data_IF_108532858657
#
_entry.id   IF_108532858657
#
_cell.length_a   1.000
_cell.length_b   1.000
_cell.length_c   1.000
_cell.angle_alpha   90.00
_cell.angle_beta   90.00
_cell.angle_gamma   90.00
#
_symmetry.space_group_name_H-M   'P 1'
#
loop_
_entity.id
_entity.type
_entity.pdbx_description
1 polymer ?
#
# COMPACT_ATOMS: atom_id res chain seq x y z
N UNK A 1 -49.27 -41.81 12.28
CA UNK A 1 -49.11 -40.35 12.03
C UNK A 1 -48.53 -39.67 12.35
N UNK A 2 -48.99 -39.50 13.75
CA UNK A 2 -48.43 -38.56 14.52
C UNK A 2 -47.03 -38.26 14.78
N UNK A 3 -46.05 -39.56 15.26
CA UNK A 3 -44.75 -39.91 15.22
C UNK A 3 -43.80 -39.48 14.43
N UNK A 4 -44.62 -39.90 13.38
CA UNK A 4 -43.59 -39.08 11.97
C UNK A 4 -43.42 -37.67 11.65
N UNK A 5 -45.01 -36.94 12.44
CA UNK A 5 -45.04 -35.48 12.22
C UNK A 5 -44.08 -34.70 12.91
N UNK A 6 -43.58 -35.55 14.11
CA UNK A 6 -42.79 -35.48 15.14
C UNK A 6 -41.41 -35.56 15.07
N UNK A 7 -40.87 -36.18 14.33
CA UNK A 7 -39.78 -36.14 14.06
C UNK A 7 -39.52 -35.20 12.89
N UNK A 8 -40.53 -34.86 11.95
CA UNK A 8 -40.01 -33.99 10.76
C UNK A 8 -39.89 -32.32 11.21
N UNK A 9 -40.81 -32.31 12.31
CA UNK A 9 -40.54 -31.16 13.20
C UNK A 9 -39.47 -30.97 14.11
N UNK A 10 -38.84 -32.01 14.44
CA UNK A 10 -37.57 -32.01 14.88
C UNK A 10 -36.34 -32.44 14.40
N UNK A 11 -36.68 -32.23 13.21
CA UNK A 11 -35.61 -32.29 12.11
C UNK A 11 -35.80 -30.53 11.56
N UNK A 12 -36.75 -30.34 11.54
CA UNK A 12 -36.86 -29.02 10.95
C UNK A 12 -36.36 -27.76 11.80
N UNK A 13 -36.76 -27.97 13.31
CA UNK A 13 -35.87 -27.11 14.48
C UNK A 13 -34.39 -26.96 14.20
N UNK A 14 -34.32 -28.41 14.60
CA UNK A 14 -32.38 -28.76 14.21
C UNK A 14 -31.61 -28.37 13.36
N UNK A 15 -32.44 -28.10 12.23
CA UNK A 15 -31.75 -27.56 10.83
C UNK A 15 -31.66 -25.79 10.73
N UNK A 16 -32.56 -25.35 11.46
CA UNK A 16 -32.88 -23.53 11.87
C UNK A 16 -31.64 -23.85 12.95
N UNK A 17 -30.99 -23.99 13.69
CA UNK A 17 -29.87 -24.11 15.04
C UNK A 17 -28.92 -23.91 14.16
N UNK A 18 -28.31 -24.76 13.28
CA UNK A 18 -26.99 -24.12 12.08
C UNK A 18 -26.75 -23.63 11.42
N UNK A 19 -27.67 -22.57 11.62
CA UNK A 19 -27.36 -21.52 10.82
C UNK A 19 -26.94 -19.83 11.03
N UNK A 20 -26.54 -20.48 12.47
CA UNK A 20 -26.35 -19.31 13.21
C UNK A 20 -24.66 -18.85 13.75
N UNK A 21 -23.91 -19.83 12.95
CA UNK A 21 -22.23 -20.06 13.23
C UNK A 21 -21.51 -19.24 11.97
N UNK A 22 -21.77 -18.34 11.28
CA UNK A 22 -20.89 -17.34 10.71
C UNK A 22 -20.66 -16.24 10.56
N UNK A 23 -20.59 -15.82 11.31
CA UNK A 23 -20.80 -14.39 11.69
C UNK A 23 -19.57 -13.99 12.27
N UNK A 24 -18.74 -14.47 13.31
CA UNK A 24 -17.37 -13.88 13.53
C UNK A 24 -16.09 -14.48 12.49
N UNK A 25 -16.41 -15.53 11.30
CA UNK A 25 -15.54 -16.01 10.37
C UNK A 25 -15.47 -14.41 9.33
N UNK A 26 -16.34 -13.81 9.11
CA UNK A 26 -16.42 -12.67 8.02
C UNK A 26 -16.41 -11.43 8.64
N UNK A 27 -15.97 -11.29 9.89
CA UNK A 27 -15.29 -10.04 9.92
C UNK A 27 -14.05 -9.78 10.68
N UNK A 28 -13.28 -11.10 10.29
CA UNK A 28 -12.30 -11.15 10.01
C UNK A 28 -11.48 -10.68 8.89
N UNK A 29 -10.22 -9.18 9.36
CA UNK A 29 -10.25 -8.99 8.21
C UNK A 29 -9.22 -9.92 7.06
N UNK A 30 -9.70 -10.14 6.05
CA UNK A 30 -9.34 -11.23 4.87
C UNK A 30 -7.37 -11.50 4.92
N UNK A 31 -6.54 -10.58 5.01
CA UNK A 31 -4.96 -10.47 5.62
C UNK A 31 -4.54 -10.13 6.99
N UNK A 32 -3.61 -10.18 7.11
CA UNK A 32 -2.70 -9.35 8.47
C UNK A 32 -2.27 -8.26 8.49
N UNK A 33 -3.22 -7.65 7.77
CA UNK A 33 -3.29 -5.89 7.71
C UNK A 33 -3.19 -5.69 9.94
N UNK A 34 -2.12 -5.38 10.32
CA UNK A 34 -2.63 -4.79 11.36
C UNK A 34 -3.50 -3.59 10.92
N UNK A 35 -4.85 -4.03 12.57
CA UNK A 35 -5.34 -2.95 12.50
C UNK A 35 -4.76 -1.30 12.83
N UNK A 36 -5.18 -0.32 12.23
CA UNK A 36 -4.61 0.91 12.53
C UNK A 36 -5.01 1.29 14.12
N UNK A 37 -5.31 0.78 15.25
CA UNK A 37 -5.76 1.18 16.33
C UNK A 37 -5.30 1.91 17.39
N UNK A 38 -3.64 2.07 17.24
CA UNK A 38 -3.12 3.12 17.79
C UNK A 38 -2.18 3.69 17.57
N UNK A 39 -1.95 5.18 18.10
CA UNK A 39 -1.15 6.19 17.42
C UNK A 39 0.73 5.67 17.77
N UNK A 40 0.91 4.45 18.06
CA UNK A 40 2.14 3.82 17.53
C UNK A 40 2.23 3.34 16.60
N UNK A 41 0.98 2.58 15.97
CA UNK A 41 0.96 1.92 14.76
C UNK A 41 0.87 2.71 13.57
N UNK A 42 0.40 3.65 13.89
CA UNK A 42 0.13 4.90 12.78
C UNK A 42 1.19 5.51 12.74
N UNK A 43 2.16 6.24 13.87
CA UNK A 43 3.33 6.20 13.33
C UNK A 43 4.25 5.92 12.52
N UNK A 44 4.20 4.04 13.33
CA UNK A 44 4.84 2.90 12.54
C UNK A 44 4.48 3.49 10.83
N UNK A 45 3.39 3.16 10.50
CA UNK A 45 2.60 3.26 9.19
C UNK A 45 3.46 4.35 8.30
N UNK A 46 3.42 5.78 8.78
CA UNK A 46 4.09 7.19 8.56
C UNK A 46 5.35 6.69 8.31
N UNK A 47 6.31 5.91 8.84
CA UNK A 47 7.35 5.80 8.20
C UNK A 47 7.87 4.85 7.12
N UNK A 48 6.59 4.22 6.59
CA UNK A 48 6.29 4.17 5.21
C UNK A 48 6.87 4.91 4.18
N UNK A 49 5.47 6.27 4.21
CA UNK A 49 5.38 7.12 3.87
C UNK A 49 6.68 7.96 3.55
N UNK A 50 7.74 7.47 3.19
CA UNK A 50 8.79 8.38 2.82
C UNK A 50 8.81 7.80 1.08
N UNK A 51 9.12 8.03 0.37
CA UNK A 51 9.51 7.66 -1.29
C UNK A 51 10.83 6.93 -1.41
N UNK A 52 10.42 5.98 -1.49
CA UNK A 52 12.04 5.21 -1.45
C UNK A 52 12.28 5.06 -2.94
N UNK A 53 12.96 6.67 -3.76
CA UNK A 53 13.40 6.42 -4.66
C UNK A 53 14.65 7.49 -5.03
N UNK A 54 15.28 6.94 -5.58
CA UNK A 54 16.43 8.76 -6.03
C UNK A 54 15.98 9.24 -7.18
N UNK A 55 14.77 10.60 -6.99
CA UNK A 55 14.17 11.16 -8.45
C UNK A 55 15.50 12.04 -8.25
N UNK A 56 15.91 12.51 -7.45
CA UNK A 56 17.56 13.43 -7.68
C UNK A 56 18.75 13.33 -8.70
N UNK A 57 18.69 11.63 -8.63
CA UNK A 57 19.62 10.98 -9.59
C UNK A 57 19.21 11.34 -10.73
N UNK A 58 17.89 10.85 -11.25
CA UNK A 58 17.22 11.10 -12.67
C UNK A 58 17.06 12.43 -12.74
N UNK A 59 16.73 13.45 -12.27
CA UNK A 59 16.75 15.15 -12.46
C UNK A 59 18.40 15.31 -12.77
N UNK A 60 19.05 14.98 -12.21
CA UNK A 60 20.34 15.52 -12.13
C UNK A 60 21.61 14.96 -13.67
N UNK A 61 20.90 13.56 -14.03
CA UNK A 61 21.26 12.97 -14.89
C UNK A 61 21.26 14.34 -16.58
N UNK A 62 19.60 14.98 -16.38
CA UNK A 62 19.22 15.87 -17.23
C UNK A 62 20.13 17.26 -17.03
N UNK A 63 21.03 17.26 -16.11
CA UNK A 63 21.49 18.83 -15.98
C UNK A 63 23.14 18.95 -16.95
N UNK A 64 23.46 20.48 -16.91
CA UNK A 64 24.81 20.55 -17.26
C UNK A 64 25.63 19.95 -16.11
N UNK A 65 25.69 19.15 -15.07
CA UNK A 65 26.58 18.84 -13.64
C UNK A 65 27.10 17.36 -13.94
N UNK A 66 26.48 16.86 -15.86
CA UNK A 66 26.94 14.93 -15.81
C UNK A 66 27.50 15.40 -16.80
N UNK A 67 28.28 14.88 -17.28
CA UNK A 67 29.26 14.36 -18.73
C UNK A 67 29.20 13.06 -19.22
N UNK A 68 28.85 13.13 -20.06
CA UNK A 68 29.11 11.51 -20.84
C UNK A 68 30.49 11.68 -21.46
N UNK A 69 31.07 10.01 -20.85
CA UNK A 69 31.97 9.73 -21.34
C UNK A 69 31.95 8.25 -22.28
N UNK A 70 31.11 8.60 -23.02
CA UNK A 70 30.82 7.20 -23.95
C UNK A 70 30.84 5.62 -23.37
N UNK A 71 32.33 5.12 -23.43
CA UNK A 71 32.16 3.89 -23.29
C UNK A 71 32.66 3.81 -22.31
N UNK A 72 33.67 4.81 -21.48
CA UNK A 72 33.91 4.81 -20.44
C UNK A 72 32.66 5.16 -19.01
N UNK A 73 31.31 5.53 -19.56
CA UNK A 73 30.78 5.48 -18.05
C UNK A 73 30.43 4.28 -17.36
N UNK A 74 30.67 4.78 -16.08
CA UNK A 74 30.67 3.64 -15.35
C UNK A 74 28.88 2.95 -15.20
N UNK A 75 28.31 3.11 -15.80
CA UNK A 75 26.43 3.10 -15.85
C UNK A 75 25.88 2.62 -17.40
N UNK A 76 25.82 1.83 -17.87
CA UNK A 76 25.54 1.02 -19.47
C UNK A 76 24.09 1.50 -19.42
N UNK A 77 23.28 1.61 -18.85
CA UNK A 77 21.86 1.60 -18.79
C UNK A 77 21.22 2.89 -19.94
N UNK A 78 20.75 2.30 -20.59
CA UNK A 78 19.71 3.17 -21.67
C UNK A 78 19.26 4.06 -21.23
N UNK A 79 18.22 3.83 -19.98
CA UNK A 79 17.73 4.93 -19.58
C UNK A 79 18.36 6.05 -19.50
N UNK A 80 19.66 6.08 -18.58
CA UNK A 80 20.51 6.68 -18.57
C UNK A 80 21.12 7.55 -19.39
N UNK A 81 20.81 7.23 -20.61
CA UNK A 81 21.65 7.69 -21.77
C UNK A 81 20.35 8.67 -22.51
N UNK A 82 18.95 8.08 -22.46
CA UNK A 82 17.61 8.51 -22.82
C UNK A 82 17.51 9.92 -22.44
N UNK A 83 17.48 9.53 -20.91
CA UNK A 83 17.64 10.92 -19.68
C UNK A 83 18.34 12.02 -20.07
N UNK A 84 19.78 11.88 -20.40
CA UNK A 84 20.82 12.46 -20.73
C UNK A 84 20.25 13.63 -21.87
N UNK A 85 20.45 12.65 -22.93
CA UNK A 85 19.81 12.97 -24.08
C UNK A 85 18.38 13.77 -24.17
N UNK A 86 17.90 14.13 -23.38
CA UNK A 86 16.39 14.15 -23.60
C UNK A 86 15.51 13.87 -24.25
N UNK A 87 15.51 12.24 -24.34
CA UNK A 87 15.11 11.72 -25.43
C UNK A 87 13.67 10.74 -24.62
N UNK A 88 12.76 10.72 -25.69
CA UNK A 88 11.58 9.72 -25.09
C UNK A 88 12.37 8.19 -24.26
N UNK A 89 12.50 8.02 -22.98
CA UNK A 89 12.49 6.63 -22.28
C UNK A 89 11.49 5.50 -22.56
N UNK A 90 11.76 4.96 -23.53
CA UNK A 90 11.79 3.16 -23.28
C UNK A 90 11.78 2.35 -23.25
N UNK A 91 12.88 2.22 -21.88
CA UNK A 91 13.51 1.29 -21.21
C UNK A 91 13.15 1.38 -19.75
N UNK A 92 12.31 0.63 -19.08
CA UNK A 92 12.40 0.14 -17.74
C UNK A 92 13.24 -0.18 -16.94
N UNK A 93 13.85 0.58 -15.98
CA UNK A 93 14.88 -0.55 -14.99
C UNK A 93 14.65 0.09 -13.25
N UNK A 94 15.17 -0.14 -12.91
CA UNK A 94 15.00 0.01 -11.43
C UNK A 94 14.94 1.77 -11.01
N UNK A 95 15.72 2.05 -11.37
CA UNK A 95 16.06 3.70 -11.48
C UNK A 95 15.26 4.46 -12.46
N UNK A 96 14.38 3.94 -13.12
CA UNK A 96 13.69 4.47 -13.97
C UNK A 96 12.72 5.63 -13.16
N UNK A 97 12.05 6.79 -14.41
CA UNK A 97 11.12 7.51 -14.00
C UNK A 97 9.77 6.84 -13.43
N UNK A 98 9.44 5.53 -13.93
CA UNK A 98 7.94 5.00 -13.42
C UNK A 98 8.25 4.95 -12.31
N UNK A 99 9.47 4.40 -11.69
CA UNK A 99 9.59 4.16 -9.90
C UNK A 99 9.70 5.37 -9.38
N UNK A 100 9.70 6.69 -9.44
CA UNK A 100 9.41 8.01 -8.72
C UNK A 100 7.91 7.72 -8.45
N UNK A 101 7.34 7.81 -9.88
CA UNK A 101 5.79 7.67 -9.86
C UNK A 101 5.14 6.52 -8.65
N UNK A 102 5.49 5.24 -8.92
CA UNK A 102 5.50 4.48 -7.96
C UNK A 102 5.61 4.67 -6.50
N UNK A 103 6.63 4.96 -5.90
CA UNK A 103 7.04 5.87 -4.73
C UNK A 103 6.34 6.66 -4.11
N UNK A 104 6.12 7.78 -5.10
CA UNK A 104 5.10 8.67 -4.69
C UNK A 104 3.80 8.60 -4.44
N UNK A 105 3.08 7.63 -5.43
CA UNK A 105 2.20 6.92 -4.90
C UNK A 105 1.60 6.04 -3.95
N UNK A 106 2.82 5.35 -3.68
CA UNK A 106 2.79 4.78 -2.44
C UNK A 106 2.48 5.36 -1.10
N UNK A 107 3.28 6.68 -0.95
CA UNK A 107 3.35 7.36 0.00
C UNK A 107 2.11 7.94 0.03
N UNK A 108 1.45 8.63 -0.45
CA UNK A 108 0.39 9.36 -0.88
C UNK A 108 -0.64 8.25 -0.53
N UNK A 109 -0.80 6.55 -1.01
CA UNK A 109 -1.70 5.70 -0.02
C UNK A 109 -1.57 5.49 1.19
N UNK A 110 -0.14 5.41 1.71
CA UNK A 110 0.19 5.26 3.12
C UNK A 110 -0.39 6.48 4.00
N UNK A 111 -0.20 7.75 3.23
CA UNK A 111 -0.49 9.00 4.12
C UNK A 111 -1.91 9.05 3.92
N UNK A 112 -3.54 8.48 3.04
CA UNK A 112 -4.11 8.41 3.23
C UNK A 112 -4.76 7.29 4.26
N UNK A 113 -3.94 6.36 4.35
CA UNK A 113 -4.41 5.69 5.23
C UNK A 113 -4.50 5.95 6.63
N UNK A 114 -3.43 6.59 6.55
CA UNK A 114 -3.07 6.99 7.75
C UNK A 114 -4.08 7.73 8.21
N UNK A 115 -4.47 9.26 7.53
CA UNK A 115 -5.25 10.21 7.49
C UNK A 115 -7.12 9.37 8.17
N UNK A 116 -6.69 8.57 7.57
CA UNK A 116 -8.25 7.46 7.50
C UNK A 116 -8.73 6.74 9.10
N UNK A 117 -7.73 6.63 9.62
CA UNK A 117 -7.46 5.66 10.97
C UNK A 117 -7.63 6.85 11.74
N UNK A 118 -6.87 7.95 11.78
CA UNK A 118 -6.69 9.29 12.90
C UNK A 118 -8.46 9.64 12.56
N UNK A 119 -8.85 9.72 12.22
CA UNK A 119 -10.54 10.50 11.80
C UNK A 119 -11.04 9.75 12.28
N UNK A 120 -10.99 8.31 12.74
CA UNK A 120 -11.61 7.33 13.84
C UNK A 120 -11.22 7.33 15.11
N UNK A 121 -10.33 8.05 15.43
CA UNK A 121 -9.78 7.79 16.82
C UNK A 121 -9.95 9.15 17.21
N UNK A 122 -9.58 9.53 18.66
CA UNK A 122 -9.43 10.28 19.95
C UNK A 122 -8.27 11.28 19.36
N UNK A 123 -8.15 12.46 19.03
CA UNK A 123 -7.19 13.04 18.37
C UNK A 123 -6.03 13.28 19.54
N UNK A 124 -5.03 12.69 19.35
CA UNK A 124 -3.64 12.91 20.56
C UNK A 124 -3.43 14.46 19.96
N UNK A 125 -2.47 15.09 21.01
CA UNK A 125 -1.28 16.18 19.91
C UNK A 125 -0.98 15.51 19.23
N UNK A 126 0.02 14.60 18.97
CA UNK A 126 1.10 14.06 18.39
C UNK A 126 0.35 13.36 16.70
N UNK A 127 -1.08 13.18 17.07
CA UNK A 127 -1.72 13.00 15.57
C UNK A 127 -2.43 14.05 15.15
N UNK A 128 -2.34 15.62 15.62
CA UNK A 128 -2.87 16.61 14.93
C UNK A 128 -1.52 17.35 14.33
N UNK A 129 -0.31 16.88 15.03
CA UNK A 129 0.89 17.19 13.68
C UNK A 129 1.21 16.65 12.93
N UNK A 130 0.72 15.70 12.71
CA UNK A 130 0.79 14.64 11.52
C UNK A 130 -0.40 14.93 10.03
N UNK A 131 -1.31 15.80 10.38
CA UNK A 131 -2.50 16.33 9.99
C UNK A 131 -1.92 17.41 9.03
#
# INVERSE_FOLDING_TARGET
MKKRNILLTLLAVAGMLTATSCKDYLDEMPDNRAELDSESKIISLLVSAYPENDYIFCTELGTDNVDDFGESNPYGDRFMEQIYNWQVISEADNEDPSRIWEACYNAIAVANQALASIAEMEETSAMKAAK
#
